data_IF_130818471047
#
_entry.id   IF_130818471047
#
_cell.length_a   1.000
_cell.length_b   1.000
_cell.length_c   1.000
_cell.angle_alpha   90.00
_cell.angle_beta   90.00
_cell.angle_gamma   90.00
#
_symmetry.space_group_name_H-M   'P 1'
#
loop_
_entity.id
_entity.type
_entity.pdbx_description
1 polymer ?
#
# COMPACT_ATOMS: atom_id res chain seq x y z
N UNK A 1 -15.80 2.89 -14.14
CA UNK A 1 -14.63 2.40 -13.18
C UNK A 1 -14.48 3.43 -12.19
N UNK A 2 -14.62 3.15 -10.84
CA UNK A 2 -13.81 3.92 -10.15
C UNK A 2 -12.94 3.44 -9.27
N UNK A 3 -11.75 4.22 -9.53
CA UNK A 3 -10.10 3.83 -8.91
C UNK A 3 -9.78 4.24 -7.43
N UNK A 4 -10.34 3.67 -6.88
CA UNK A 4 -9.96 3.89 -5.13
C UNK A 4 -8.81 3.68 -4.41
N UNK A 5 -7.88 4.58 -3.77
CA UNK A 5 -6.57 4.25 -3.43
C UNK A 5 -7.29 4.16 -1.50
N UNK A 6 -6.44 2.57 -1.01
CA UNK A 6 -6.47 2.38 0.48
C UNK A 6 -5.56 2.68 1.11
N UNK A 7 -5.28 3.35 1.80
CA UNK A 7 -4.27 3.79 2.78
C UNK A 7 -4.57 3.57 4.66
N UNK A 8 -3.33 3.83 5.42
CA UNK A 8 -4.14 3.63 6.99
C UNK A 8 -2.70 2.97 7.75
N UNK A 9 -2.36 3.00 8.50
CA UNK A 9 -1.18 3.05 9.33
C UNK A 9 -1.60 1.32 9.50
N UNK A 10 -0.03 0.97 10.25
CA UNK A 10 0.33 -0.77 10.54
C UNK A 10 -0.44 -0.68 11.87
N UNK A 11 -1.03 -2.28 11.66
CA UNK A 11 -2.02 -2.81 12.48
C UNK A 11 -3.91 -2.54 11.68
N UNK A 12 -4.11 -1.49 11.03
CA UNK A 12 -5.18 -0.72 11.21
C UNK A 12 -6.12 -2.17 10.64
N UNK A 13 -5.97 -3.04 9.86
CA UNK A 13 -6.43 -4.17 9.18
C UNK A 13 -6.93 -3.88 7.91
N UNK A 14 -5.83 -3.08 7.10
CA UNK A 14 -6.19 -3.16 5.36
C UNK A 14 -6.63 -4.27 4.60
N UNK A 15 -5.53 -5.10 5.31
CA UNK A 15 -5.72 -6.64 4.37
C UNK A 15 -6.89 -7.88 4.65
N UNK A 16 -7.46 -7.33 5.42
CA UNK A 16 -8.40 -8.31 6.37
C UNK A 16 -9.67 -7.76 5.74
N UNK A 17 -9.83 -6.47 5.55
CA UNK A 17 -10.78 -5.24 4.35
C UNK A 17 -10.36 -5.63 2.88
N UNK A 18 -9.35 -5.74 2.61
CA UNK A 18 -9.23 -6.01 0.83
C UNK A 18 -9.82 -7.36 0.84
N UNK A 19 -9.23 -8.17 1.98
CA UNK A 19 -9.80 -10.06 1.61
C UNK A 19 -11.42 -10.15 1.44
N UNK A 20 -12.11 -9.25 2.02
CA UNK A 20 -13.55 -9.11 2.44
C UNK A 20 -13.91 -8.32 1.22
N UNK A 21 -12.96 -7.57 0.51
CA UNK A 21 -13.83 -6.89 -0.93
C UNK A 21 -13.50 -7.52 -1.96
N UNK A 22 -12.19 -8.35 -2.09
CA UNK A 22 -11.72 -9.28 -3.23
C UNK A 22 -13.04 -10.54 -3.00
N UNK A 23 -13.26 -10.74 -1.86
CA UNK A 23 -14.60 -11.93 -1.59
C UNK A 23 -15.79 -11.75 -2.59
N UNK A 24 -16.30 -10.15 -1.99
CA UNK A 24 -17.78 -10.09 -2.38
C UNK A 24 -18.19 -8.85 -3.71
N UNK A 25 -16.94 -8.76 -4.23
CA UNK A 25 -17.18 -7.55 -5.40
C UNK A 25 -16.26 -7.80 -6.47
N UNK A 26 -16.73 -7.87 -7.90
CA UNK A 26 -15.95 -7.92 -9.00
C UNK A 26 -15.06 -6.75 -9.04
N UNK A 27 -13.95 -6.57 -8.86
CA UNK A 27 -12.61 -5.74 -8.85
C UNK A 27 -11.41 -6.25 -8.91
N UNK A 28 -10.33 -5.48 -8.80
CA UNK A 28 -8.88 -5.82 -9.42
C UNK A 28 -8.72 -5.26 -8.28
N UNK A 29 -7.26 -5.63 -7.61
CA UNK A 29 -6.43 -5.00 -6.40
C UNK A 29 -5.12 -4.96 -6.42
N UNK A 30 -4.22 -3.68 -6.65
CA UNK A 30 -2.67 -4.16 -6.47
C UNK A 30 -2.73 -3.23 -4.83
N UNK A 31 -1.70 -4.07 -4.52
CA UNK A 31 -0.59 -4.18 -3.53
C UNK A 31 0.38 -3.28 -4.00
N UNK A 32 0.53 -1.96 -3.74
CA UNK A 32 1.89 -1.21 -4.45
C UNK A 32 3.27 -1.76 -3.72
N UNK A 33 3.63 -2.71 -2.45
CA UNK A 33 4.53 -3.36 -2.11
C UNK A 33 4.60 -4.57 -2.87
N UNK A 34 3.30 -5.40 -3.59
CA UNK A 34 4.10 -6.62 -4.50
C UNK A 34 4.24 -5.79 -5.80
N UNK A 35 3.51 -5.04 -6.16
CA UNK A 35 4.11 -4.50 -7.75
C UNK A 35 5.46 -3.91 -7.32
N UNK A 36 5.96 -2.89 -6.23
CA UNK A 36 7.26 -2.84 -6.03
C UNK A 36 8.44 -4.05 -6.18
N UNK A 37 8.18 -5.50 -5.94
CA UNK A 37 8.64 -6.44 -5.75
C UNK A 37 8.91 -7.01 -7.30
N UNK A 38 7.62 -6.99 -7.94
CA UNK A 38 7.79 -7.26 -9.02
C UNK A 38 8.80 -6.67 -10.32
N UNK A 39 8.74 -5.44 -10.14
CA UNK A 39 9.21 -4.57 -10.52
C UNK A 39 10.93 -4.72 -10.60
N UNK A 40 11.00 -5.22 -9.42
CA UNK A 40 12.40 -5.50 -9.18
C UNK A 40 13.24 -6.79 -9.49
N UNK A 41 12.11 -7.34 -9.91
CA UNK A 41 12.52 -8.74 -10.41
C UNK A 41 13.72 -8.70 -11.64
N UNK A 42 15.12 -9.42 -11.85
CA UNK A 42 15.92 -9.56 -13.04
C UNK A 42 15.08 -9.33 -14.39
N UNK A 43 15.53 -8.32 -15.10
CA UNK A 43 15.21 -8.30 -16.37
C UNK A 43 14.15 -6.98 -16.53
N UNK A 44 13.98 -6.65 -15.21
CA UNK A 44 13.07 -5.40 -15.16
C UNK A 44 13.78 -3.99 -15.02
N UNK A 45 13.65 -2.98 -15.23
CA UNK A 45 14.23 -1.71 -15.58
C UNK A 45 14.83 -1.23 -14.46
N UNK A 46 13.75 -1.74 -13.54
CA UNK A 46 13.87 -1.12 -11.88
C UNK A 46 14.81 -1.29 -11.31
N UNK A 47 14.93 -3.08 -11.45
CA UNK A 47 15.90 -3.89 -11.18
C UNK A 47 17.35 -3.66 -11.75
N UNK A 48 17.53 -2.91 -12.88
CA UNK A 48 18.77 -3.05 -13.14
C UNK A 48 19.09 -1.70 -12.47
N UNK A 49 18.59 -0.99 -12.55
CA UNK A 49 18.72 0.65 -12.19
C UNK A 49 19.04 0.58 -10.30
N UNK A 50 18.68 -0.39 -9.41
CA UNK A 50 19.06 -0.70 -8.33
C UNK A 50 20.38 -1.18 -8.10
N UNK A 51 20.62 -1.87 -9.27
CA UNK A 51 21.69 -3.16 -9.33
C UNK A 51 23.21 -2.04 -9.98
N UNK A 52 22.59 -1.50 -10.49
CA UNK A 52 23.82 0.22 -11.11
C UNK A 52 23.89 1.00 -9.75
N UNK A 53 23.40 1.14 -8.95
CA UNK A 53 23.24 2.01 -8.25
C UNK A 53 23.94 1.29 -6.87
N UNK A 54 23.81 0.43 -5.94
CA UNK A 54 23.83 -0.51 -4.82
C UNK A 54 24.96 -1.59 -5.18
N UNK A 55 25.49 -2.13 -6.65
CA UNK A 55 26.52 -3.25 -6.84
C UNK A 55 25.85 -4.36 -6.74
N UNK A 56 26.94 -5.47 -7.54
CA UNK A 56 26.22 -7.06 -7.36
C UNK A 56 26.12 -7.64 -6.18
N UNK A 57 26.99 -7.46 -4.99
CA UNK A 57 26.81 -7.94 -3.68
C UNK A 57 25.73 -7.70 -3.08
N UNK A 58 23.92 -7.11 -3.27
CA UNK A 58 23.21 -7.09 -3.13
C UNK A 58 22.17 -8.41 -3.57
N UNK A 59 22.70 -9.19 -4.39
CA UNK A 59 22.09 -10.17 -5.26
C UNK A 59 22.35 -10.88 -4.34
N UNK A 60 21.45 -12.61 -4.49
CA UNK A 60 21.42 -13.60 -4.09
C UNK A 60 22.06 -14.68 -5.16
N UNK A 61 22.19 -15.99 -5.09
CA UNK A 61 22.96 -17.03 -6.07
C UNK A 61 21.73 -16.90 -7.45
N UNK A 62 20.78 -16.82 -6.89
CA UNK A 62 20.36 -16.76 -8.10
C UNK A 62 19.61 -15.70 -9.23
N UNK A 63 20.43 -14.29 -8.94
CA UNK A 63 20.57 -13.10 -9.36
C UNK A 63 19.44 -12.25 -9.00
N UNK A 64 18.30 -12.58 -7.90
CA UNK A 64 17.48 -11.58 -7.88
C UNK A 64 18.05 -10.59 -6.33
N UNK A 65 17.63 -9.44 -6.43
CA UNK A 65 17.50 -8.95 -5.03
C UNK A 65 17.47 -9.59 -3.81
N UNK A 66 18.78 -9.80 -2.94
CA UNK A 66 18.18 -10.21 -1.66
C UNK A 66 17.96 -8.98 -1.07
N UNK A 67 16.36 -8.83 0.12
CA UNK A 67 16.48 -7.73 0.27
C UNK A 67 16.57 -7.71 1.68
N UNK A 68 17.82 -8.51 2.51
CA UNK A 68 18.08 -8.52 3.23
C UNK A 68 19.71 -7.90 3.31
N UNK A 69 20.58 -8.13 2.32
CA UNK A 69 21.65 -7.35 1.96
C UNK A 69 20.93 -6.21 1.49
N UNK A 70 20.32 -5.94 0.35
CA UNK A 70 19.70 -4.63 0.23
C UNK A 70 19.35 -3.69 1.29
N UNK A 71 18.48 -4.17 2.37
CA UNK A 71 17.80 -3.60 3.85
C UNK A 71 19.36 -2.81 4.84
N UNK A 72 20.31 -4.01 4.61
CA UNK A 72 21.51 -3.87 5.54
C UNK A 72 22.36 -2.75 4.88
N UNK A 73 22.65 -2.57 3.82
CA UNK A 73 23.23 -1.66 2.73
C UNK A 73 22.41 -0.05 2.75
N UNK A 74 21.20 -0.04 2.30
CA UNK A 74 20.71 1.04 2.83
C UNK A 74 20.50 2.05 4.10
N UNK A 75 19.73 1.04 5.37
CA UNK A 75 20.22 1.01 6.38
C UNK A 75 21.37 1.82 7.28
N UNK A 76 22.24 2.02 6.56
CA UNK A 76 23.37 2.71 7.17
C UNK A 76 23.88 3.86 6.32
N UNK A 77 23.10 3.90 5.34
CA UNK A 77 23.41 5.49 4.48
C UNK A 77 21.96 6.19 3.87
N UNK A 78 21.19 6.92 4.68
CA UNK A 78 19.75 7.98 4.32
C UNK A 78 19.93 8.15 2.97
N UNK A 79 20.91 8.88 2.29
CA UNK A 79 21.03 8.98 1.12
C UNK A 79 21.11 8.02 0.12
N UNK A 80 21.39 6.66 0.09
CA UNK A 80 21.21 5.41 -0.66
C UNK A 80 19.76 4.86 -0.38
N UNK A 81 19.00 5.05 1.08
CA UNK A 81 17.61 4.96 0.68
C UNK A 81 16.77 5.49 -0.06
N UNK A 82 17.18 7.11 -0.24
CA UNK A 82 16.66 8.18 -0.75
C UNK A 82 16.72 8.20 -2.05
N UNK A 83 17.73 7.67 -2.65
CA UNK A 83 18.07 7.29 -4.27
C UNK A 83 17.16 5.61 -4.43
N UNK A 84 17.28 5.02 -3.95
CA UNK A 84 16.47 3.53 -3.88
C UNK A 84 15.32 3.68 -4.56
N UNK A 85 14.87 5.08 -3.57
CA UNK A 85 13.03 4.89 -3.25
C UNK A 85 12.76 6.05 -4.84
N UNK A 86 13.67 6.91 -5.35
CA UNK A 86 13.63 8.00 -6.67
C UNK A 86 13.80 7.20 -7.61
N UNK A 87 13.98 5.54 -7.46
CA UNK A 87 13.98 4.69 -8.39
C UNK A 87 12.53 3.90 -8.71
N UNK A 88 12.15 3.55 -7.39
CA UNK A 88 11.30 2.33 -7.40
C UNK A 88 9.66 2.98 -7.32
N UNK A 89 9.73 4.37 -6.54
CA UNK A 89 8.27 4.92 -6.31
C UNK A 89 7.73 5.58 -7.97
N UNK A 90 8.78 6.07 -8.50
CA UNK A 90 8.29 6.58 -9.48
C UNK A 90 7.66 5.20 -10.62
N UNK A 91 8.17 4.30 -10.81
CA UNK A 91 8.31 3.14 -11.15
C UNK A 91 7.02 1.98 -11.15
N UNK A 92 6.85 2.31 -9.79
CA UNK A 92 5.25 1.89 -9.03
C UNK A 92 4.14 2.74 -9.73
N UNK A 93 4.28 3.97 -9.32
CA UNK A 93 3.39 4.65 -9.96
C UNK A 93 3.38 4.53 -11.45
N UNK A 94 4.39 4.73 -12.66
CA UNK A 94 4.33 4.77 -14.16
C UNK A 94 3.83 3.30 -13.58
N UNK A 95 3.99 1.73 -13.59
CA UNK A 95 3.56 0.66 -14.04
C UNK A 95 1.63 0.51 -13.40
N UNK A 96 1.05 1.26 -12.14
CA UNK A 96 -0.03 1.15 -11.22
C UNK A 96 -0.91 2.23 -12.56
N UNK A 97 0.04 3.49 -13.43
CA UNK A 97 -0.91 3.95 -13.89
C UNK A 97 -1.18 3.23 -15.42
N UNK A 98 -0.44 2.03 -15.98
CA UNK A 98 -0.68 1.74 -17.15
C UNK A 98 -1.78 1.13 -16.68
N UNK A 99 -1.08 -0.25 -15.66
CA UNK A 99 -2.63 -0.99 -15.67
C UNK A 99 -4.16 -0.58 -15.15
N UNK A 100 -4.14 0.34 -14.54
CA UNK A 100 -5.29 1.49 -14.70
C UNK A 100 -6.03 1.64 -16.16
N UNK A 101 -5.21 2.28 -16.96
CA UNK A 101 -5.61 2.67 -17.92
C UNK A 101 -6.08 1.66 -18.82
N UNK A 102 -5.45 0.50 -19.15
CA UNK A 102 -5.49 -0.66 -19.55
C UNK A 102 -7.20 -1.19 -18.92
N UNK A 103 -7.42 -1.08 -17.89
CA UNK A 103 -8.11 -1.56 -17.44
C UNK A 103 -9.61 -0.99 -17.53
N UNK A 104 -9.52 0.74 -18.04
CA UNK A 104 -10.38 1.81 -18.11
C UNK A 104 -10.55 1.24 -19.38
N UNK A 105 -9.94 0.87 -20.39
CA UNK A 105 -10.08 0.63 -21.95
C UNK A 105 -10.76 -0.76 -22.02
N UNK A 106 -10.76 -1.56 -21.37
CA UNK A 106 -10.96 -3.21 -21.39
C UNK A 106 -13.02 -2.82 -21.02
N UNK A 107 -12.90 -1.93 -20.01
CA UNK A 107 -14.58 -1.82 -19.57
C UNK A 107 -15.05 -2.63 -18.52
N UNK A 108 -14.60 -3.50 -18.29
CA UNK A 108 -14.84 -4.84 -17.57
C UNK A 108 -14.84 -5.09 -16.00
N UNK A 109 -14.00 -4.11 -15.63
CA UNK A 109 -13.71 -3.28 -14.48
C UNK A 109 -14.72 -2.22 -13.95
N UNK A 110 -15.47 -2.17 -12.60
CA UNK A 110 -16.26 -0.94 -11.88
C UNK A 110 -15.33 -0.72 -10.92
N UNK A 111 -15.16 -1.78 -9.83
CA UNK A 111 -14.19 -1.23 -9.41
C UNK A 111 -12.41 -1.31 -9.36
N UNK A 112 -11.64 -0.30 -8.68
CA UNK A 112 -10.22 -0.93 -8.82
C UNK A 112 -9.18 -0.13 -7.49
N UNK A 113 -8.97 -1.20 -6.78
CA UNK A 113 -8.23 -0.85 -5.61
C UNK A 113 -6.40 -0.71 -5.62
N UNK A 114 -6.02 0.59 -4.79
CA UNK A 114 -4.65 0.37 -4.73
C UNK A 114 -4.17 0.47 -3.53
N UNK A 115 -3.60 -0.45 -2.91
CA UNK A 115 -3.45 -0.04 -1.48
C UNK A 115 -1.95 0.30 -1.53
N UNK A 116 -1.54 1.08 -0.45
CA UNK A 116 -0.03 0.95 -0.08
C UNK A 116 -0.47 2.08 1.46
N UNK A 117 0.83 1.84 2.46
CA UNK A 117 0.66 2.66 3.20
C UNK A 117 1.58 3.82 2.90
N UNK A 118 1.53 4.04 2.08
CA UNK A 118 2.45 5.53 1.67
C UNK A 118 1.87 6.67 0.31
N UNK A 119 0.39 6.17 -0.07
CA UNK A 119 -0.46 6.74 -0.87
C UNK A 119 -0.14 8.18 -0.78
N UNK A 120 -0.33 8.13 0.37
CA UNK A 120 -0.54 9.65 0.92
C UNK A 120 0.50 10.55 0.42
N UNK A 121 1.28 10.21 0.82
CA UNK A 121 3.38 10.50 0.96
C UNK A 121 3.72 10.57 -0.76
N UNK A 122 3.24 9.72 -1.37
CA UNK A 122 3.75 9.29 -2.49
C UNK A 122 2.67 10.18 -3.84
N UNK A 123 1.95 11.30 -3.65
CA UNK A 123 1.05 11.73 -4.38
C UNK A 123 -0.11 10.89 -4.98
N UNK A 124 -0.25 10.10 -4.41
CA UNK A 124 -1.59 9.24 -5.07
C UNK A 124 -3.14 10.14 -5.10
N UNK A 125 -2.94 10.96 -4.15
CA UNK A 125 -4.07 11.71 -4.19
C UNK A 125 -4.78 11.90 -5.38
N UNK A 126 -4.01 12.91 -6.33
CA UNK A 126 -4.38 13.44 -7.87
C UNK A 126 -4.57 12.28 -8.65
N UNK A 127 -4.28 10.97 -8.07
CA UNK A 127 -4.51 9.71 -9.10
C UNK A 127 -5.84 8.95 -8.99
N UNK A 128 -6.00 9.04 -7.64
CA UNK A 128 -7.36 8.15 -7.26
C UNK A 128 -8.73 8.89 -7.46
N UNK A 129 -9.70 7.86 -7.69
CA UNK A 129 -11.31 8.97 -7.67
C UNK A 129 -11.41 9.40 -6.52
N UNK A 130 -11.03 8.48 -5.47
CA UNK A 130 -11.42 8.33 -4.11
C UNK A 130 -10.18 8.20 -2.99
N UNK A 131 -9.89 8.69 -2.03
CA UNK A 131 -9.11 7.89 -0.80
C UNK A 131 -9.48 7.48 0.25
N UNK A 132 -9.74 5.98 0.43
CA UNK A 132 -10.20 5.47 1.45
C UNK A 132 -9.26 5.56 3.13
N UNK A 133 -9.73 6.13 3.76
CA UNK A 133 -8.70 5.94 5.09
C UNK A 133 -8.80 4.65 5.99
N UNK A 134 -8.38 3.96 6.10
CA UNK A 134 -8.64 2.08 7.61
C UNK A 134 -7.88 2.88 8.30
N UNK A 135 -8.94 3.40 9.25
CA UNK A 135 -8.65 4.01 10.72
C UNK A 135 -8.52 2.66 11.71
N UNK A 136 -7.86 2.60 12.65
CA UNK A 136 -7.77 1.59 13.94
C UNK A 136 -7.25 2.34 15.20
N UNK A 137 -8.31 2.55 16.15
CA UNK A 137 -7.92 3.12 17.66
C UNK A 137 -6.36 2.18 17.50
N UNK A 138 -5.64 3.77 18.34
CA UNK A 138 -3.98 2.98 18.71
C UNK A 138 -3.79 2.06 19.48
N UNK A 139 -4.85 1.72 20.40
CA UNK A 139 -4.48 0.55 21.46
C UNK A 139 -5.10 -0.70 20.81
N UNK A 140 -5.82 -0.53 19.80
CA UNK A 140 -6.17 -1.83 18.61
C UNK A 140 -5.11 -1.90 18.16
N UNK A 141 -4.44 -1.04 17.25
CA UNK A 141 -3.57 -1.41 15.95
C UNK A 141 -2.26 -1.90 17.67
N UNK A 142 -2.09 -1.08 18.31
CA UNK A 142 -0.72 -2.25 19.45
C UNK A 142 -1.05 -3.71 19.84
N UNK A 143 -2.67 -3.89 20.14
CA UNK A 143 -3.07 -4.94 20.54
C UNK A 143 -2.50 -6.32 19.28
N UNK A 144 -3.06 -5.99 18.18
CA UNK A 144 -2.77 -6.73 16.85
C UNK A 144 -1.52 -6.76 16.15
N UNK A 145 -0.46 -6.06 16.34
CA UNK A 145 0.62 -6.10 15.98
C UNK A 145 1.37 -6.70 17.26
N UNK A 146 1.25 -6.67 18.87
CA UNK A 146 1.86 -7.63 19.08
C UNK A 146 1.42 -9.02 19.34
N UNK A 147 0.21 -9.06 18.90
CA UNK A 147 -0.61 -10.52 18.71
C UNK A 147 -0.16 -11.27 17.65
N UNK A 148 0.06 -10.23 16.77
CA UNK A 148 0.01 -11.32 15.04
C UNK A 148 1.66 -10.66 14.45
N UNK A 149 2.41 -10.11 15.16
CA UNK A 149 3.66 -10.39 14.60
C UNK A 149 4.90 -10.54 15.76
N UNK A 150 4.40 -10.38 16.79
CA UNK A 150 5.06 -10.35 18.07
C UNK A 150 6.15 -9.57 18.31
N UNK A 151 5.71 -8.13 18.06
CA UNK A 151 6.67 -6.91 17.97
C UNK A 151 6.61 -6.68 19.53
N UNK A 152 7.60 -5.99 20.17
CA UNK A 152 8.26 -5.65 20.98
C UNK A 152 7.44 -4.15 21.44
N UNK A 153 6.88 -3.31 22.58
CA UNK A 153 5.87 -2.26 22.41
C UNK A 153 6.95 -1.46 21.90
N UNK A 154 8.03 -1.15 22.26
CA UNK A 154 9.25 -0.04 21.80
C UNK A 154 8.89 -0.04 20.07
N UNK A 155 9.05 -1.42 19.32
CA UNK A 155 8.93 -1.21 18.08
C UNK A 155 7.88 -0.98 17.75
N UNK A 156 6.62 -1.72 17.97
CA UNK A 156 5.69 -0.93 17.86
C UNK A 156 5.23 0.73 17.91
N UNK A 157 5.83 1.66 19.14
CA UNK A 157 5.74 2.81 19.36
C UNK A 157 6.84 3.49 18.02
N UNK A 158 7.82 2.88 17.72
CA UNK A 158 8.63 3.27 16.92
C UNK A 158 7.89 3.60 15.31
N UNK A 159 6.88 2.45 15.06
CA UNK A 159 6.90 2.46 13.68
C UNK A 159 5.66 3.56 13.75
N UNK A 160 4.66 3.61 14.26
CA UNK A 160 3.45 3.93 15.01
C UNK A 160 4.15 5.79 14.35
N UNK A 161 4.84 5.62 15.69
CA UNK A 161 5.96 7.58 15.40
C UNK A 161 6.63 7.88 13.99
N UNK A 162 6.57 6.86 13.15
CA UNK A 162 7.33 6.90 11.85
C UNK A 162 6.24 7.37 10.56
N UNK A 163 5.10 6.84 11.17
CA UNK A 163 3.87 7.18 10.22
C UNK A 163 3.53 8.66 10.16
N UNK A 164 2.87 9.01 9.46
CA UNK A 164 1.39 10.13 9.07
C UNK A 164 0.86 10.10 10.52
N UNK A 165 0.55 11.74 10.71
CA UNK A 165 -0.42 11.63 12.00
C UNK A 165 -1.71 11.03 11.60
N UNK A 166 -2.66 10.93 12.73
CA UNK A 166 -3.84 10.69 12.18
C UNK A 166 -4.84 11.76 11.48
N UNK A 167 -4.25 12.95 11.94
CA UNK A 167 -5.23 14.29 11.72
C UNK A 167 -4.42 14.69 9.87
N UNK A 168 -3.40 14.12 9.66
CA UNK A 168 -2.61 13.87 8.16
C UNK A 168 -3.52 12.97 7.51
N UNK A 169 -4.31 11.62 7.79
CA UNK A 169 -4.64 10.82 7.42
C UNK A 169 -6.59 11.21 7.18
N UNK A 170 -6.73 12.21 8.05
CA UNK A 170 -8.32 12.39 7.75
C UNK A 170 -8.54 13.43 7.10
N UNK A 171 -7.42 14.60 6.86
CA UNK A 171 -7.48 15.55 5.79
C UNK A 171 -7.18 15.18 4.17
N UNK A 172 -6.53 14.02 3.97
CA UNK A 172 -5.87 13.59 2.93
C UNK A 172 -6.96 12.44 2.18
N UNK A 173 -8.28 12.07 3.58
CA UNK A 173 -8.92 10.62 2.75
C UNK A 173 -10.51 11.41 2.67
N UNK A 174 -10.83 10.79 1.85
CA UNK A 174 -12.50 11.37 1.52
C UNK A 174 -13.33 10.39 1.98
N UNK A 175 -12.89 9.41 2.36
CA UNK A 175 -13.72 8.40 2.99
C UNK A 175 -13.08 7.86 4.52
N UNK A 176 -13.35 7.26 5.56
CA UNK A 176 -12.72 6.37 6.84
C UNK A 176 -13.64 5.56 7.33
N UNK A 177 -13.48 4.57 7.02
CA UNK A 177 -13.27 3.26 7.57
C UNK A 177 -12.92 2.87 9.08
N UNK A 178 -13.54 3.11 10.19
CA UNK A 178 -13.36 2.65 11.52
C UNK A 178 -13.30 1.40 11.54
N UNK A 179 -11.95 1.01 11.79
CA UNK A 179 -11.68 -0.92 11.83
C UNK A 179 -11.53 -1.06 13.17
N UNK A 180 -11.87 -0.56 14.54
CA UNK A 180 -11.54 -0.33 15.77
C UNK A 180 -12.27 -1.43 16.26
N UNK A 181 -13.97 -1.74 16.28
CA UNK A 181 -15.05 -2.34 16.43
C UNK A 181 -14.49 -3.93 15.37
N UNK A 182 -16.19 -3.99 15.51
CA UNK A 182 -16.55 -5.39 14.76
C UNK A 182 -16.42 -5.50 13.73
N UNK A 183 -16.05 -6.82 13.22
CA UNK A 183 -15.57 -6.40 11.60
C UNK A 183 -17.17 -6.24 10.53
N UNK A 184 -17.54 -6.99 11.77
CA UNK A 184 -19.66 -6.22 10.80
C UNK A 184 -19.99 -4.88 10.69
N UNK A 185 -19.56 -4.10 11.40
CA UNK A 185 -19.60 -2.68 10.95
C UNK A 185 -18.61 -2.45 10.21
N UNK A 186 -17.47 -2.72 10.07
CA UNK A 186 -16.69 -2.68 9.10
C UNK A 186 -17.13 -3.08 7.36
N UNK A 187 -17.68 -4.03 7.24
CA UNK A 187 -18.42 -4.50 6.46
C UNK A 187 -19.79 -3.86 6.28
N UNK A 188 -20.49 -3.41 7.16
CA UNK A 188 -21.48 -2.59 6.54
C UNK A 188 -21.20 -1.37 5.95
N UNK A 189 -20.16 -1.09 6.39
CA UNK A 189 -19.97 0.86 6.10
C UNK A 189 -19.23 0.61 4.73
N UNK A 190 -18.20 -0.45 4.42
CA UNK A 190 -17.94 -0.56 2.88
C UNK A 190 -18.94 -0.85 2.00
N UNK A 191 -20.24 -1.99 2.62
CA UNK A 191 -21.16 -2.04 1.48
C UNK A 191 -22.09 -0.82 1.78
N UNK A 192 -22.17 -0.09 2.22
CA UNK A 192 -23.09 1.26 2.43
C UNK A 192 -22.36 2.18 1.01
N UNK A 193 -20.79 2.06 1.31
CA UNK A 193 -20.52 2.86 0.42
C UNK A 193 -20.07 2.46 -1.15
N UNK A 194 -19.82 1.01 -1.23
CA UNK A 194 -19.80 0.78 -2.48
C UNK A 194 -21.42 0.90 -3.36
N UNK A 195 -22.48 0.09 -2.27
CA UNK A 195 -23.59 -0.06 -3.23
C UNK A 195 -24.27 1.86 -3.57
N UNK A 196 -23.75 2.82 -3.21
CA UNK A 196 -23.99 3.80 -3.60
C UNK A 196 -22.90 4.06 -4.60
N UNK A 197 -22.36 3.52 -4.86
CA UNK A 197 -21.64 4.08 -6.40
C UNK A 197 -22.46 3.46 -7.95
N UNK A 198 -23.24 2.06 -7.63
CA UNK A 198 -24.19 1.80 -8.48
C UNK A 198 -25.51 2.51 -9.06
N UNK A 199 -25.65 3.58 -8.43
CA UNK A 199 -26.73 4.34 -8.45
C UNK A 199 -26.75 5.76 -9.23
N UNK A 200 -25.26 5.69 -10.05
CA UNK A 200 -25.14 7.06 -10.53
C UNK A 200 -24.95 6.79 -11.81
N UNK A 201 -25.57 5.57 -12.73
CA UNK A 201 -25.42 5.58 -13.70
C UNK A 201 -26.71 5.82 -14.55
#
# INVERSE_FOLDING_TARGET
>A
MRLIGITGGVGAGKTEILSYIRKHYKCRIYLADEVARDIQMPGQACYERIVALLGKDILAADGRIDRGKMAAKIFLETELLNRVNAIVHPAVREYLERVVESARQEKETELFFIEAALLIENGYRDFVDEMWYIYAAPEVRRERLQKSRGYSREKIAQIMASQLSEDAFYKNSDFVIDNSGSLEQTYSRIRERLEAYTWQE
#
